data_IF_230588344019
#
_entry.id   IF_230588344019
#
_cell.length_a   1.000
_cell.length_b   1.000
_cell.length_c   1.000
_cell.angle_alpha   90.00
_cell.angle_beta   90.00
_cell.angle_gamma   90.00
#
_symmetry.space_group_name_H-M   'P 1'
#
loop_
_entity.id
_entity.type
_entity.pdbx_description
1 polymer ?
#
# COMPACT_ATOMS: atom_id res chain seq x y z
N UNK A 1 -16.58 -26.54 7.10
CA UNK A 1 -17.18 -28.00 8.06
C UNK A 1 -16.32 -27.49 9.36
N UNK A 2 -17.36 -28.00 10.56
CA UNK A 2 -16.81 -27.78 11.95
C UNK A 2 -15.77 -28.97 12.31
N UNK A 3 -14.86 -28.63 13.01
CA UNK A 3 -13.91 -29.40 13.66
C UNK A 3 -14.19 -29.32 15.05
N UNK A 4 -13.82 -30.53 16.28
CA UNK A 4 -14.01 -30.36 17.55
C UNK A 4 -12.76 -31.23 18.16
N UNK A 5 -12.71 -30.73 18.68
CA UNK A 5 -10.96 -31.41 19.53
C UNK A 5 -10.85 -31.31 21.09
N UNK A 6 -10.55 -31.65 21.61
CA UNK A 6 -10.29 -31.52 23.35
C UNK A 6 -9.10 -30.38 23.22
N UNK A 7 -9.54 -29.49 24.38
CA UNK A 7 -8.42 -28.76 24.47
C UNK A 7 -8.58 -28.28 25.97
N UNK A 8 -7.77 -28.71 26.62
CA UNK A 8 -7.45 -28.89 28.26
C UNK A 8 -8.62 -30.11 28.65
N UNK A 9 -9.28 -29.40 29.94
CA UNK A 9 -10.81 -30.36 30.06
C UNK A 9 -11.82 -29.98 29.44
N UNK A 10 -11.80 -29.06 28.25
CA UNK A 10 -13.07 -29.37 27.44
C UNK A 10 -13.02 -29.21 26.01
N UNK A 11 -14.36 -29.68 25.45
CA UNK A 11 -14.01 -29.10 23.87
C UNK A 11 -14.58 -28.61 23.57
N UNK A 12 -13.39 -28.25 22.36
CA UNK A 12 -13.68 -26.61 21.59
C UNK A 12 -14.09 -27.19 20.78
N UNK A 13 -15.38 -26.38 19.99
CA UNK A 13 -15.81 -26.65 19.03
C UNK A 13 -15.26 -25.55 17.82
N UNK A 14 -15.08 -25.66 16.49
CA UNK A 14 -14.34 -24.48 16.04
C UNK A 14 -15.18 -24.75 14.15
N UNK A 15 -16.09 -23.92 14.02
CA UNK A 15 -16.50 -23.66 12.49
C UNK A 15 -15.98 -23.02 11.65
N UNK A 16 -15.51 -23.21 10.53
CA UNK A 16 -15.20 -22.61 9.35
C UNK A 16 -15.58 -23.04 8.18
N UNK A 17 -16.17 -21.45 7.51
CA UNK A 17 -16.90 -21.88 6.53
C UNK A 17 -16.51 -20.42 5.61
N UNK A 18 -16.77 -20.93 4.38
CA UNK A 18 -15.51 -20.25 3.53
C UNK A 18 -16.52 -18.95 3.46
N UNK A 19 -15.57 -17.57 3.40
CA UNK A 19 -16.13 -16.32 3.33
C UNK A 19 -16.99 -15.54 4.60
N UNK A 20 -16.77 -16.54 5.69
CA UNK A 20 -17.48 -15.85 7.03
C UNK A 20 -16.17 -16.38 8.15
N UNK A 21 -15.77 -15.41 9.58
CA UNK A 21 -15.35 -15.53 10.75
C UNK A 21 -15.00 -16.50 10.81
N UNK A 22 -14.12 -17.24 11.64
CA UNK A 22 -14.01 -18.48 12.63
C UNK A 22 -15.00 -18.50 13.47
N UNK A 23 -16.10 -19.27 14.10
CA UNK A 23 -16.49 -19.45 15.33
C UNK A 23 -15.98 -20.15 16.09
N UNK A 24 -15.93 -20.33 17.23
CA UNK A 24 -15.16 -20.73 18.03
C UNK A 24 -15.87 -20.83 19.67
N UNK A 25 -16.37 -21.99 20.18
CA UNK A 25 -16.69 -22.10 21.23
C UNK A 25 -16.09 -23.28 22.42
N UNK A 26 -16.27 -23.60 23.64
CA UNK A 26 -16.32 -24.62 24.34
C UNK A 26 -16.91 -25.27 25.35
N UNK A 27 -17.19 -26.68 25.45
CA UNK A 27 -18.25 -27.19 25.87
C UNK A 27 -17.57 -28.09 26.63
N UNK A 28 -18.63 -28.29 28.24
CA UNK A 28 -18.10 -29.45 28.94
C UNK A 28 -18.48 -30.93 28.61
N UNK A 29 -19.52 -30.74 27.10
CA UNK A 29 -19.78 -31.96 26.93
C UNK A 29 -19.00 -32.13 25.39
N UNK A 30 -19.40 -33.53 24.58
CA UNK A 30 -18.67 -33.74 23.24
C UNK A 30 -20.40 -33.45 22.77
N UNK A 31 -21.24 -33.61 22.80
CA UNK A 31 -22.61 -34.13 22.24
C UNK A 31 -23.08 -32.37 22.30
N UNK A 32 -22.61 -31.96 23.18
CA UNK A 32 -22.72 -30.23 22.96
C UNK A 32 -22.43 -29.22 22.18
N UNK A 33 -21.03 -30.00 22.04
CA UNK A 33 -19.88 -29.20 21.01
C UNK A 33 -20.79 -29.67 20.02
N UNK A 34 -21.26 -31.26 19.57
CA UNK A 34 -22.02 -30.79 18.27
C UNK A 34 -22.91 -30.31 17.67
N UNK A 35 -24.19 -30.42 18.72
CA UNK A 35 -25.27 -29.89 18.24
C UNK A 35 -24.78 -28.38 18.05
N UNK A 36 -24.44 -27.54 19.25
CA UNK A 36 -23.80 -26.33 18.58
C UNK A 36 -23.02 -26.25 17.36
N UNK A 37 -22.15 -26.89 17.08
CA UNK A 37 -21.84 -26.71 15.38
C UNK A 37 -22.81 -26.84 14.59
N UNK A 38 -23.75 -27.77 14.31
CA UNK A 38 -24.47 -28.14 13.31
C UNK A 38 -25.86 -26.89 13.54
N UNK A 39 -25.64 -26.50 14.82
CA UNK A 39 -26.88 -24.92 14.86
C UNK A 39 -25.99 -24.21 14.33
N UNK A 40 -24.92 -23.55 14.40
CA UNK A 40 -24.29 -22.39 13.48
C UNK A 40 -23.43 -22.76 12.28
N UNK A 41 -23.45 -24.10 11.94
CA UNK A 41 -23.31 -23.73 10.54
C UNK A 41 -25.04 -23.89 9.47
N UNK A 42 -25.77 -24.27 10.04
CA UNK A 42 -27.44 -23.93 9.51
C UNK A 42 -27.69 -22.53 9.82
N UNK A 43 -27.29 -21.93 10.86
CA UNK A 43 -27.50 -20.33 10.90
C UNK A 43 -26.76 -19.65 9.74
N UNK A 44 -25.50 -19.68 9.47
CA UNK A 44 -24.37 -19.74 8.45
C UNK A 44 -25.03 -19.81 7.23
N UNK A 45 -25.48 -20.53 6.88
CA UNK A 45 -25.74 -21.43 6.14
C UNK A 45 -27.31 -20.33 5.38
N UNK A 46 -28.09 -20.33 6.71
CA UNK A 46 -29.27 -19.28 6.24
C UNK A 46 -29.00 -17.55 6.29
N UNK A 47 -27.86 -17.45 6.57
CA UNK A 47 -27.51 -15.85 7.39
C UNK A 47 -28.27 -15.39 8.38
N UNK A 48 -28.97 -16.33 8.93
CA UNK A 48 -29.23 -16.00 10.06
C UNK A 48 -28.36 -15.04 11.48
N UNK A 49 -27.11 -15.49 11.30
CA UNK A 49 -26.23 -14.95 12.03
C UNK A 49 -25.45 -13.42 12.49
N UNK A 50 -26.49 -13.18 10.85
CA UNK A 50 -25.76 -11.67 10.85
C UNK A 50 -24.02 -11.28 10.38
N UNK A 51 -23.51 -12.49 10.18
CA UNK A 51 -22.12 -12.66 9.79
C UNK A 51 -22.78 -12.55 8.05
N UNK A 52 -23.00 -11.17 7.25
CA UNK A 52 -22.65 -10.95 5.91
C UNK A 52 -21.44 -11.87 5.57
N UNK A 53 -21.35 -12.47 4.86
CA UNK A 53 -20.31 -12.98 3.84
C UNK A 53 -19.35 -11.44 3.41
N UNK A 54 -18.32 -11.96 3.51
CA UNK A 54 -17.23 -10.58 3.42
C UNK A 54 -17.38 -10.79 2.01
N UNK A 55 -17.69 -10.29 1.33
CA UNK A 55 -17.50 -9.63 -0.31
C UNK A 55 -16.54 -8.84 -0.46
N UNK A 56 -15.18 -9.31 -0.45
CA UNK A 56 -14.14 -8.95 -1.20
C UNK A 56 -13.65 -7.79 -2.48
N UNK A 57 -14.06 -7.05 -2.55
CA UNK A 57 -13.60 -6.00 -3.94
C UNK A 57 -12.53 -6.31 -4.60
N UNK A 58 -12.24 -5.86 -5.89
CA UNK A 58 -10.88 -6.46 -6.56
C UNK A 58 -9.96 -5.10 -6.03
N UNK A 59 -8.90 -4.80 -6.10
CA UNK A 59 -7.72 -4.33 -5.92
C UNK A 59 -8.16 -2.93 -6.80
N UNK A 60 -8.70 -3.07 -8.22
CA UNK A 60 -8.79 -2.01 -8.69
C UNK A 60 -9.86 -1.33 -8.16
N UNK A 61 -10.99 -1.53 -7.53
CA UNK A 61 -12.43 -0.58 -6.78
C UNK A 61 -12.02 -0.40 -5.74
N UNK A 62 -11.32 -0.97 -4.61
CA UNK A 62 -10.40 -0.43 -3.54
C UNK A 62 -9.18 0.66 -3.56
N UNK A 63 -8.49 0.41 -4.98
CA UNK A 63 -7.94 1.40 -5.60
C UNK A 63 -8.64 2.95 -6.34
N UNK A 64 -9.94 2.94 -6.65
CA UNK A 64 -10.62 3.80 -7.04
C UNK A 64 -10.71 4.73 -6.04
N UNK A 65 -11.56 3.94 -4.44
CA UNK A 65 -11.86 4.08 -3.76
C UNK A 65 -10.99 4.81 -2.98
N UNK A 66 -9.91 4.35 -2.84
CA UNK A 66 -8.58 5.24 -2.12
C UNK A 66 -8.28 6.71 -3.02
N UNK A 67 -8.31 6.85 -3.83
CA UNK A 67 -8.19 7.83 -4.75
C UNK A 67 -9.07 8.88 -4.62
N UNK A 68 -10.17 8.51 -4.38
CA UNK A 68 -11.60 9.33 -4.20
C UNK A 68 -11.60 10.05 -2.56
N UNK A 69 -11.47 9.04 -1.71
CA UNK A 69 -11.92 9.00 -0.16
C UNK A 69 -10.51 9.78 0.57
N UNK A 70 -9.25 8.98 0.11
CA UNK A 70 -7.99 8.97 0.64
C UNK A 70 -6.84 10.27 -0.20
N UNK A 71 -6.80 9.74 -1.04
CA UNK A 71 -5.90 10.42 -1.77
C UNK A 71 -6.16 11.90 -2.24
N UNK A 72 -7.33 12.05 -2.81
CA UNK A 72 -7.45 13.92 -2.91
C UNK A 72 -7.53 14.71 -1.80
N UNK A 73 -7.38 14.30 -0.67
CA UNK A 73 -7.01 15.06 0.78
C UNK A 73 -6.06 15.24 0.53
N UNK A 74 -4.52 14.61 -0.17
CA UNK A 74 -3.38 15.24 0.18
C UNK A 74 -2.51 15.76 -0.95
N UNK A 75 -1.43 17.09 -0.33
CA UNK A 75 -0.60 17.69 -1.22
C UNK A 75 0.20 17.22 -2.59
N UNK A 76 -0.02 15.52 -2.07
CA UNK A 76 0.97 14.87 -3.23
C UNK A 76 0.00 14.12 -4.55
N UNK A 77 -1.46 14.45 -3.89
CA UNK A 77 -2.71 13.87 -5.09
C UNK A 77 -2.10 13.34 -6.55
N UNK A 78 -1.74 14.14 -7.12
CA UNK A 78 -1.44 14.43 -8.94
C UNK A 78 -0.44 13.16 -8.69
N UNK A 79 0.65 13.34 -8.27
CA UNK A 79 2.39 11.93 -8.09
C UNK A 79 1.34 10.17 -7.78
N UNK A 80 0.90 10.23 -6.53
CA UNK A 80 0.26 8.95 -6.47
C UNK A 80 -1.02 8.79 -7.19
N UNK A 81 -1.85 9.51 -7.26
CA UNK A 81 -2.89 8.65 -8.56
C UNK A 81 -2.09 8.15 -9.80
N UNK A 82 -0.93 9.08 -9.95
CA UNK A 82 0.17 8.20 -11.30
C UNK A 82 0.52 6.79 -10.98
N UNK A 83 0.70 6.68 -9.76
CA UNK A 83 1.12 5.30 -9.29
C UNK A 83 0.26 4.35 -9.13
N UNK A 84 -0.93 4.95 -8.53
CA UNK A 84 -2.08 3.71 -7.98
C UNK A 84 -2.60 3.44 -9.58
N UNK A 85 -2.71 4.70 -10.53
CA UNK A 85 -3.32 4.36 -12.37
C UNK A 85 -2.42 3.08 -12.49
N UNK A 86 -0.67 3.37 -12.01
CA UNK A 86 -0.48 2.50 -13.12
C UNK A 86 -0.29 0.87 -12.53
N UNK A 87 -0.67 0.83 -11.11
CA UNK A 87 -0.80 -0.29 -10.37
C UNK A 87 -2.38 -0.96 -10.58
N UNK A 88 -3.21 -0.38 -11.58
CA UNK A 88 -4.62 -1.17 -11.39
C UNK A 88 -4.49 -1.82 -12.75
N UNK A 89 -3.39 -0.97 -14.10
CA UNK A 89 -2.88 -1.64 -15.42
C UNK A 89 -2.73 -2.88 -15.12
N UNK A 90 -1.88 -3.74 -13.67
CA UNK A 90 -1.59 -5.21 -13.76
C UNK A 90 -2.31 -5.87 -13.72
N UNK A 91 -2.24 -7.02 -14.00
CA UNK A 91 -3.05 -8.03 -14.54
C UNK A 91 -3.69 -8.64 -13.29
N UNK A 92 -2.88 -8.29 -12.10
CA UNK A 92 -3.10 -9.09 -10.62
C UNK A 92 -4.19 -8.08 -9.88
N UNK A 93 -4.20 -6.59 -10.43
CA UNK A 93 -5.68 -5.61 -10.06
C UNK A 93 -7.01 -6.15 -10.13
N UNK A 94 -6.96 -7.10 -10.76
CA UNK A 94 -8.87 -7.57 -10.87
C UNK A 94 -8.60 -8.83 -9.73
N UNK A 95 -7.67 -8.94 -9.11
CA UNK A 95 -7.84 -10.08 -8.06
C UNK A 95 -8.51 -9.54 -6.66
N UNK A 96 -9.82 -10.11 -5.98
CA UNK A 96 -10.27 -9.88 -4.90
C UNK A 96 -8.78 -9.52 -3.82
N UNK A 97 -9.09 -8.08 -3.21
CA UNK A 97 -8.10 -7.97 -2.14
C UNK A 97 -7.67 -9.27 -1.52
N UNK A 98 -8.01 -9.99 -1.08
CA UNK A 98 -7.44 -10.89 0.19
C UNK A 98 -6.78 -11.89 -0.81
N UNK A 99 -6.89 -12.49 -1.61
CA UNK A 99 -6.30 -13.40 -2.68
C UNK A 99 -4.99 -12.95 -3.04
N UNK A 100 -4.22 -10.81 -3.07
CA UNK A 100 -3.48 -10.65 -3.37
C UNK A 100 -2.39 -10.67 -1.91
N UNK A 101 -1.76 -11.66 -2.27
CA UNK A 101 -0.39 -12.26 -1.48
C UNK A 101 0.86 -12.17 -1.99
N UNK A 102 2.00 -12.21 -0.65
CA UNK A 102 3.50 -11.52 -0.92
C UNK A 102 3.83 -11.99 -1.82
N UNK A 103 3.74 -13.43 -2.95
CA UNK A 103 3.85 -14.04 -3.98
C UNK A 103 3.49 -13.18 -5.16
N UNK A 104 2.68 -12.54 -4.76
CA UNK A 104 1.85 -12.14 -6.39
C UNK A 104 2.58 -10.40 -5.97
N UNK A 105 3.12 -9.67 -5.27
CA UNK A 105 3.37 -8.19 -5.48
C UNK A 105 5.03 -8.51 -5.67
N UNK A 106 5.59 -9.99 -4.93
CA UNK A 106 6.84 -9.98 -5.51
C UNK A 106 7.41 -10.39 -6.29
N UNK A 107 6.10 -10.93 -7.63
CA UNK A 107 6.33 -11.44 -9.03
C UNK A 107 6.37 -9.39 -9.71
N UNK A 108 5.40 -8.84 -9.18
CA UNK A 108 5.59 -7.35 -9.49
C UNK A 108 6.42 -6.72 -9.44
N UNK A 109 7.32 -7.04 -8.21
CA UNK A 109 8.93 -6.15 -7.53
C UNK A 109 9.51 -7.09 -8.63
N UNK A 110 9.83 -7.92 -8.44
CA UNK A 110 10.54 -8.36 -9.73
C UNK A 110 10.80 -8.51 -11.34
N UNK A 111 9.33 -8.22 -11.90
CA UNK A 111 9.36 -7.46 -13.05
C UNK A 111 9.63 -6.16 -13.27
N UNK A 112 8.92 -5.36 -12.61
CA UNK A 112 9.29 -3.62 -12.73
C UNK A 112 10.64 -3.54 -12.07
N UNK A 113 11.54 -4.14 -11.39
CA UNK A 113 13.26 -3.72 -10.71
C UNK A 113 14.08 -3.94 -12.28
N UNK A 114 13.38 -4.52 -13.21
CA UNK A 114 14.59 -4.66 -14.07
C UNK A 114 14.16 -3.23 -15.43
N UNK A 115 13.23 -2.59 -15.05
CA UNK A 115 12.98 -1.58 -16.05
C UNK A 115 12.50 -0.11 -15.50
N UNK A 116 12.91 0.14 -14.37
CA UNK A 116 12.46 1.10 -13.24
C UNK A 116 13.53 0.77 -12.16
N UNK A 117 14.01 1.90 -11.76
CA UNK A 117 14.95 2.05 -10.44
C UNK A 117 14.72 1.33 -9.09
N UNK A 118 14.89 1.33 -8.04
CA UNK A 118 14.38 0.34 -7.03
C UNK A 118 13.73 2.02 -5.85
N UNK A 119 14.14 2.56 -6.18
CA UNK A 119 13.57 3.54 -6.24
C UNK A 119 12.14 3.92 -6.32
N UNK A 120 11.29 3.70 -7.35
CA UNK A 120 10.52 4.01 -7.95
C UNK A 120 9.80 2.66 -7.50
N UNK A 121 10.30 1.46 -7.88
CA UNK A 121 9.57 0.24 -7.52
C UNK A 121 9.11 0.38 -5.97
N UNK A 122 10.06 1.01 -4.71
CA UNK A 122 9.64 1.13 -3.66
C UNK A 122 8.39 1.72 -3.39
N UNK A 123 8.50 3.13 -4.14
CA UNK A 123 7.21 4.41 -4.09
C UNK A 123 5.88 3.28 -4.58
N UNK A 124 5.87 2.76 -5.70
CA UNK A 124 5.27 1.75 -5.86
C UNK A 124 4.58 0.48 -4.61
N UNK A 125 5.61 0.35 -4.08
CA UNK A 125 5.30 -0.55 -2.98
C UNK A 125 4.53 -0.22 -2.09
N UNK A 126 4.63 1.47 -1.22
CA UNK A 126 4.18 2.24 -0.61
C UNK A 126 2.86 2.39 -0.77
N UNK A 127 2.47 2.48 -1.70
CA UNK A 127 1.17 2.93 -2.21
C UNK A 127 0.44 2.06 -2.02
N UNK A 128 1.26 0.39 -2.58
CA UNK A 128 0.33 -0.82 -2.26
C UNK A 128 -0.46 -0.99 -0.88
N UNK A 129 1.32 -0.72 0.10
CA UNK A 129 1.41 -0.59 1.51
C UNK A 129 0.17 -0.19 2.01
N UNK A 130 0.10 1.51 2.07
CA UNK A 130 -0.78 2.09 2.73
C UNK A 130 -2.44 1.59 1.81
N UNK A 131 -2.63 0.95 0.83
CA UNK A 131 -4.15 1.00 0.37
C UNK A 131 -4.54 0.15 1.30
N UNK A 132 -3.39 -1.52 1.74
CA UNK A 132 -3.97 -2.23 2.36
C UNK A 132 -3.81 -2.09 3.86
N UNK A 133 -3.60 -1.23 4.40
CA UNK A 133 -3.35 -0.27 5.11
C UNK A 133 -4.78 0.48 5.65
N UNK A 134 -5.32 1.01 4.57
CA UNK A 134 -6.22 1.55 5.02
C UNK A 134 -7.56 0.78 4.83
N UNK A 135 -7.46 0.19 4.11
CA UNK A 135 -8.53 -1.52 3.54
C UNK A 135 -8.63 -1.91 5.57
N UNK A 136 -7.43 -2.22 5.77
CA UNK A 136 -7.85 -2.99 7.30
C UNK A 136 -8.14 -2.06 8.67
N UNK A 137 -7.70 -0.91 8.64
CA UNK A 137 -8.04 0.12 9.41
C UNK A 137 -8.90 0.71 9.26
N UNK A 138 -9.40 1.17 8.05
CA UNK A 138 -10.66 2.41 8.11
C UNK A 138 -11.98 1.90 7.28
N UNK A 139 -12.03 0.81 7.02
CA UNK A 139 -12.40 0.05 6.10
C UNK A 139 -13.40 -1.12 6.74
N UNK A 140 -12.36 -1.96 7.21
CA UNK A 140 -12.84 -2.85 8.15
C UNK A 140 -12.43 -4.11 7.62
N UNK A 141 -11.90 -4.32 6.41
CA UNK A 141 -11.99 -5.59 5.59
C UNK A 141 -10.49 -6.57 6.27
N UNK A 142 -10.89 -8.16 6.97
CA UNK A 142 -9.87 -8.79 7.33
C UNK A 142 -8.98 -9.31 6.17
N UNK A 143 -8.16 -8.01 5.64
CA UNK A 143 -6.61 -8.31 4.81
C UNK A 143 -5.04 -8.43 5.76
N UNK A 144 -4.33 -8.88 5.51
CA UNK A 144 -3.46 -8.88 5.68
C UNK A 144 -2.26 -7.77 4.48
N UNK A 145 -1.07 -7.53 4.92
CA UNK A 145 -0.52 -6.85 3.82
C UNK A 145 0.92 -7.16 3.32
N UNK A 146 0.79 -7.77 2.17
CA UNK A 146 1.38 -8.67 1.31
C UNK A 146 2.90 -7.55 1.53
N UNK A 147 3.02 -6.44 1.37
CA UNK A 147 4.27 -5.57 1.39
C UNK A 147 5.15 -5.78 2.79
N UNK A 148 4.67 -6.20 3.40
CA UNK A 148 5.45 -6.43 4.59
C UNK A 148 6.36 -7.46 5.03
N UNK A 149 5.59 -9.14 4.31
CA UNK A 149 6.57 -9.78 4.26
C UNK A 149 7.56 -9.99 3.03
N UNK A 150 7.50 -8.94 2.52
CA UNK A 150 8.46 -8.55 0.89
C UNK A 150 9.99 -8.29 0.97
N UNK A 151 10.92 -8.17 0.42
CA UNK A 151 12.61 -7.86 0.53
C UNK A 151 12.46 -6.20 -0.42
N UNK A 152 12.38 -5.57 -0.03
CA UNK A 152 12.81 -4.23 -0.79
C UNK A 152 13.60 -3.99 -1.77
N UNK A 153 14.02 -3.62 -3.00
CA UNK A 153 14.48 -3.41 -3.65
C UNK A 153 15.77 -2.11 -2.70
N UNK A 154 16.53 -2.04 -3.23
CA UNK A 154 17.87 -1.13 -3.10
C UNK A 154 18.01 -0.24 -3.51
N UNK A 155 18.19 1.09 -2.74
CA UNK A 155 17.90 2.44 -3.32
C UNK A 155 19.89 2.73 -3.89
N UNK A 156 19.02 3.75 -4.86
CA UNK A 156 20.45 3.79 -5.54
C UNK A 156 21.29 4.98 -4.52
N UNK A 157 22.39 4.76 -4.84
CA UNK A 157 22.77 6.13 -3.54
C UNK A 157 23.21 7.00 -3.66
N UNK A 158 22.81 7.88 -3.64
CA UNK A 158 22.77 9.41 -3.17
C UNK A 158 23.89 9.81 -3.98
N UNK A 159 23.27 10.89 -5.07
CA UNK A 159 24.68 11.96 -5.32
C UNK A 159 25.82 12.57 -5.25
N UNK A 160 26.80 12.28 -5.24
CA UNK A 160 28.23 12.98 -4.12
C UNK A 160 28.60 13.53 -4.82
N UNK A 161 28.28 14.25 -6.46
CA UNK A 161 28.81 15.09 -7.29
C UNK A 161 28.50 16.69 -6.83
N UNK A 162 29.63 16.96 -6.76
CA UNK A 162 29.49 18.74 -6.42
C UNK A 162 30.09 19.13 -7.98
N UNK A 163 29.74 20.58 -8.42
CA UNK A 163 30.36 21.26 -9.05
C UNK A 163 32.06 21.89 -8.93
N UNK A 164 32.59 21.86 -9.82
CA UNK A 164 33.96 22.25 -10.00
C UNK A 164 34.04 23.99 -10.11
N UNK A 165 34.56 24.29 -9.75
CA UNK A 165 34.50 25.75 -9.76
C UNK A 165 34.71 26.65 -11.34
N UNK A 166 35.61 25.46 -11.85
CA UNK A 166 35.66 25.90 -13.95
C UNK A 166 34.00 25.08 -14.30
N UNK A 167 33.19 24.57 -13.39
CA UNK A 167 31.72 23.80 -13.93
C UNK A 167 31.06 25.26 -13.35
N UNK A 168 31.16 25.73 -12.62
CA UNK A 168 30.19 26.91 -11.99
C UNK A 168 30.72 28.38 -12.72
N UNK A 169 31.86 28.28 -13.35
CA UNK A 169 31.92 29.69 -13.86
C UNK A 169 31.60 29.63 -15.06
N UNK A 170 31.48 28.27 -15.83
CA UNK A 170 30.75 28.12 -17.00
C UNK A 170 29.44 28.31 -16.70
N UNK A 171 28.63 28.15 -16.06
CA UNK A 171 27.35 27.96 -15.99
C UNK A 171 26.69 29.48 -15.83
N UNK A 172 27.75 30.46 -14.96
CA UNK A 172 27.48 31.58 -14.48
C UNK A 172 27.89 32.64 -15.18
N UNK A 173 29.16 32.07 -15.99
CA UNK A 173 29.81 33.35 -17.53
C UNK A 173 29.36 32.85 -18.66
N UNK A 174 28.45 31.46 -18.86
CA UNK A 174 28.66 30.85 -20.03
C UNK A 174 26.99 31.66 -20.83
N UNK A 175 27.27 32.21 -22.28
CA UNK A 175 26.28 32.92 -23.10
C UNK A 175 25.05 32.01 -23.26
N UNK A 176 25.16 30.70 -22.41
CA UNK A 176 23.47 29.53 -22.95
C UNK A 176 22.90 29.92 -21.48
N UNK A 177 23.26 30.81 -20.40
CA UNK A 177 22.55 30.78 -19.33
C UNK A 177 21.83 32.65 -19.49
N UNK A 178 20.24 32.45 -19.28
CA UNK A 178 19.42 33.60 -19.57
C UNK A 178 20.19 34.39 -17.60
N UNK A 179 20.09 35.70 -17.75
CA UNK A 179 20.36 36.55 -16.50
C UNK A 179 19.28 35.88 -15.67
N UNK A 180 18.48 35.84 -15.32
CA UNK A 180 17.18 35.38 -14.93
C UNK A 180 17.58 34.02 -14.31
N UNK A 181 18.62 33.15 -14.92
CA UNK A 181 18.87 31.68 -14.29
C UNK A 181 20.28 32.32 -13.17
N UNK A 182 21.20 33.19 -14.34
CA UNK A 182 22.36 33.27 -13.07
C UNK A 182 21.94 33.72 -12.17
N UNK A 183 21.16 34.38 -11.84
CA UNK A 183 21.02 35.19 -10.36
C UNK A 183 20.14 33.99 -9.29
N UNK A 184 19.43 32.79 -9.88
CA UNK A 184 18.89 31.93 -9.47
C UNK A 184 19.93 30.97 -9.34
N UNK A 185 20.97 30.73 -9.77
CA UNK A 185 22.33 29.70 -9.09
C UNK A 185 22.87 30.71 -8.52
N UNK A 186 23.19 31.71 -8.31
CA UNK A 186 24.22 32.29 -7.29
C UNK A 186 23.42 32.94 -5.92
N UNK A 187 21.76 32.51 -6.08
CA UNK A 187 21.35 32.57 -4.85
C UNK A 187 21.02 31.14 -4.37
N UNK A 188 21.26 30.00 -5.40
CA UNK A 188 21.06 28.44 -4.37
C UNK A 188 22.49 28.23 -3.91
N UNK A 189 23.66 28.91 -4.38
CA UNK A 189 24.98 28.32 -4.13
C UNK A 189 25.06 29.13 -2.46
N UNK A 190 24.72 30.19 -2.58
CA UNK A 190 25.08 31.44 -1.47
C UNK A 190 23.90 30.82 -0.02
N UNK A 191 22.45 30.38 -0.78
CA UNK A 191 21.86 30.06 0.73
C UNK A 191 21.44 28.45 0.64
N UNK A 192 21.94 27.60 -0.37
CA UNK A 192 21.22 26.48 -0.54
C UNK A 192 19.88 25.97 -0.22
N UNK A 193 19.45 26.90 -0.46
CA UNK A 193 17.56 27.18 -0.66
C UNK A 193 17.12 25.70 -1.64
N UNK A 194 15.97 25.53 -1.51
CA UNK A 194 15.37 25.05 -2.62
C UNK A 194 14.66 25.47 -3.92
N UNK A 195 14.88 25.04 -4.76
CA UNK A 195 14.52 25.81 -5.93
C UNK A 195 12.84 26.23 -6.07
N UNK A 196 11.95 25.37 -5.48
CA UNK A 196 10.60 25.91 -5.18
C UNK A 196 10.82 27.09 -4.54
N UNK A 197 11.97 27.22 -3.59
CA UNK A 197 11.80 28.25 -1.85
C UNK A 197 12.81 29.59 -3.45
N UNK A 198 13.10 29.25 -3.61
CA UNK A 198 14.37 30.08 -4.28
C UNK A 198 13.07 31.52 -5.41
N UNK A 199 12.53 30.47 -6.23
CA UNK A 199 11.31 31.07 -6.77
C UNK A 199 10.45 31.52 -6.48
N UNK A 200 9.87 31.42 -5.46
CA UNK A 200 9.28 32.45 -4.35
C UNK A 200 9.31 33.18 -3.54
N UNK A 201 10.94 33.69 -3.44
CA UNK A 201 11.58 34.84 -3.00
C UNK A 201 10.88 35.83 -3.67
N UNK A 202 10.39 36.80 -2.98
CA UNK A 202 9.99 38.24 -3.82
C UNK A 202 10.59 39.55 -3.23
N UNK A 203 10.59 40.14 -3.63
CA UNK A 203 11.63 41.60 -3.49
C UNK A 203 11.23 42.24 -2.01
N UNK A 204 10.27 42.07 -1.07
CA UNK A 204 10.28 42.18 0.27
C UNK A 204 10.99 41.50 1.28
N UNK A 205 11.48 40.22 0.85
CA UNK A 205 11.87 39.39 1.74
C UNK A 205 13.65 39.40 2.14
#
# INVERSE_FOLDING_TARGET
MAHIRRHRNKWQSIVRISGHPIIAKSFTSKTDARHWAASVELKVKRDDVGLSKISFPSFKDIALRYIGEVSSTKKSFIKERYIINALMNESWAEYPIHKINPCVIGKYRDKHIKRISGSSVNRSLDAISTIFTTCKKEWGYPVSNPVTSIRRPKKAEPRNRRFTDHELDKLIKGNRASPKLRVIIQIALETAMRQSEILRVKPED
#
